data_IF_209640262784
#
_entry.id   IF_209640262784
#
_cell.length_a   1.000
_cell.length_b   1.000
_cell.length_c   1.000
_cell.angle_alpha   90.00
_cell.angle_beta   90.00
_cell.angle_gamma   90.00
#
_symmetry.space_group_name_H-M   'P 1'
#
loop_
_entity.id
_entity.type
_entity.pdbx_description
1 polymer ?
#
# COMPACT_ATOMS: atom_id res chain seq x y z
N UNK A 1 1.28 -24.60 -4.15
CA UNK A 1 1.29 -23.39 -4.93
C UNK A 1 -0.03 -23.65 -5.82
N UNK A 2 -0.85 -22.35 -6.05
CA UNK A 2 -1.77 -22.26 -6.96
C UNK A 2 -1.54 -21.20 -7.75
N UNK A 3 -1.97 -20.94 -8.65
CA UNK A 3 -2.38 -19.69 -9.34
C UNK A 3 -3.60 -19.28 -9.44
N UNK A 4 -3.59 -17.91 -8.66
CA UNK A 4 -4.97 -17.20 -8.70
C UNK A 4 -4.28 -15.92 -9.89
N UNK A 5 -5.90 -16.04 -11.32
CA UNK A 5 -5.54 -15.45 -12.53
C UNK A 5 -6.25 -13.96 -12.53
N UNK A 6 -5.80 -12.85 -12.23
CA UNK A 6 -6.67 -11.56 -11.54
C UNK A 6 -7.66 -10.81 -13.15
N UNK A 7 -7.08 -11.70 -14.27
CA UNK A 7 -7.88 -10.86 -15.80
C UNK A 7 -7.10 -9.70 -15.88
N UNK A 8 -5.61 -9.38 -15.45
CA UNK A 8 -5.32 -8.31 -15.86
C UNK A 8 -4.57 -8.16 -16.88
N UNK A 9 -4.28 -7.35 -18.08
CA UNK A 9 -3.11 -7.51 -19.32
C UNK A 9 -2.08 -6.76 -18.35
N UNK A 10 -0.62 -7.57 -19.35
CA UNK A 10 0.29 -7.14 -18.43
C UNK A 10 0.87 -5.07 -19.01
N UNK A 11 -0.36 -5.34 -20.38
CA UNK A 11 -0.22 -3.76 -21.30
C UNK A 11 -1.19 -2.74 -20.76
N UNK A 12 -1.86 -3.18 -19.97
CA UNK A 12 -2.78 -2.39 -19.29
C UNK A 12 -2.37 -0.81 -18.90
N UNK A 13 -2.99 0.14 -19.54
CA UNK A 13 -2.88 1.60 -19.83
C UNK A 13 -2.62 2.47 -18.29
N UNK A 14 -2.36 1.76 -17.38
CA UNK A 14 -2.15 2.31 -16.18
C UNK A 14 -0.60 2.35 -15.63
N UNK A 15 -0.20 3.55 -15.24
CA UNK A 15 1.44 3.88 -14.48
C UNK A 15 0.99 4.97 -13.61
N UNK A 16 1.41 4.38 -12.36
CA UNK A 16 1.42 5.38 -10.97
C UNK A 16 3.23 5.33 -10.83
N UNK A 17 2.98 6.30 -10.13
CA UNK A 17 4.34 6.99 -9.76
C UNK A 17 4.66 6.31 -8.64
N UNK A 18 5.97 6.35 -8.53
CA UNK A 18 6.20 5.32 -6.79
C UNK A 18 5.82 5.71 -5.79
N UNK A 19 5.33 7.45 -5.17
CA UNK A 19 4.42 7.52 -4.40
C UNK A 19 2.94 7.64 -4.00
N UNK A 20 2.41 7.32 -5.71
CA UNK A 20 1.06 6.57 -5.42
C UNK A 20 1.15 5.14 -5.04
N UNK A 21 1.89 4.52 -5.81
CA UNK A 21 2.25 3.32 -5.27
C UNK A 21 2.69 2.84 -4.03
N UNK A 22 3.46 3.37 -3.33
CA UNK A 22 3.96 3.58 -1.98
C UNK A 22 2.84 3.69 -1.03
N UNK A 23 1.95 4.68 -1.05
CA UNK A 23 0.27 5.80 -0.41
C UNK A 23 -0.40 4.28 -0.39
N UNK A 24 -0.78 4.01 -1.50
CA UNK A 24 -1.75 3.25 -2.16
C UNK A 24 -1.30 1.54 -1.01
N UNK A 25 -0.42 1.05 -1.02
CA UNK A 25 0.38 0.21 -0.36
C UNK A 25 0.18 0.28 0.84
N UNK A 26 0.66 1.32 1.90
CA UNK A 26 0.54 1.55 3.11
C UNK A 26 -1.01 1.74 3.21
N UNK A 27 -1.92 2.19 2.76
CA UNK A 27 -3.58 2.23 3.33
C UNK A 27 -3.60 0.60 3.36
N UNK A 28 -3.34 0.07 2.51
CA UNK A 28 -4.22 -1.24 3.34
C UNK A 28 -3.76 -1.54 4.61
N UNK A 29 -2.34 -0.88 5.32
CA UNK A 29 -1.82 -1.28 6.51
C UNK A 29 -2.46 -0.09 7.15
N UNK A 30 -2.96 1.13 6.81
CA UNK A 30 -3.46 1.95 7.89
C UNK A 30 -4.76 1.96 7.69
N UNK A 31 -6.04 1.10 6.74
CA UNK A 31 -7.05 0.64 6.69
C UNK A 31 -7.43 -0.41 7.81
N UNK A 32 -6.73 -1.85 8.03
CA UNK A 32 -6.12 -2.89 9.07
C UNK A 32 -5.88 -2.66 10.21
N UNK A 33 -5.10 -1.52 10.73
CA UNK A 33 -4.39 -0.76 11.82
C UNK A 33 -5.21 0.46 13.01
N UNK A 34 -5.93 0.96 11.77
CA UNK A 34 -6.75 2.10 12.18
C UNK A 34 -5.73 3.27 12.65
N UNK A 35 -5.98 4.40 13.03
CA UNK A 35 -5.70 5.81 12.86
C UNK A 35 -4.93 5.77 14.71
N UNK A 36 -5.70 5.21 15.51
CA UNK A 36 -4.71 5.43 16.79
C UNK A 36 -3.59 4.86 17.50
N UNK A 37 -3.76 3.56 16.31
CA UNK A 37 -2.54 2.55 16.78
C UNK A 37 -1.19 2.47 15.33
N UNK A 38 -1.59 3.14 14.55
CA UNK A 38 -0.89 3.21 13.41
C UNK A 38 0.60 3.50 13.72
N UNK A 39 0.79 4.44 14.46
CA UNK A 39 2.37 4.67 14.29
C UNK A 39 2.72 3.71 15.26
N UNK A 40 2.04 2.69 16.33
CA UNK A 40 2.78 1.82 17.04
C UNK A 40 3.07 0.55 16.32
N UNK A 41 1.93 0.33 15.34
CA UNK A 41 1.88 -1.07 15.04
C UNK A 41 2.17 -1.84 13.53
N UNK A 42 2.26 -0.33 12.85
CA UNK A 42 3.06 -0.25 12.06
C UNK A 42 4.43 -0.05 11.57
N UNK A 43 5.31 -0.72 10.92
CA UNK A 43 6.99 -0.73 11.19
C UNK A 43 7.42 -1.29 9.56
N UNK A 44 7.93 -0.34 9.34
CA UNK A 44 8.92 -0.67 8.20
C UNK A 44 10.40 -0.75 8.22
N UNK A 45 11.19 -1.08 6.86
CA UNK A 45 12.87 -1.27 7.01
C UNK A 45 13.26 -0.92 5.63
N UNK A 46 14.34 -0.38 5.66
CA UNK A 46 14.75 -0.44 4.54
C UNK A 46 16.19 -0.64 4.37
N UNK A 47 16.83 -1.43 3.71
CA UNK A 47 17.90 -2.25 3.55
C UNK A 47 18.53 -2.25 2.45
N UNK A 48 20.03 -2.20 2.23
CA UNK A 48 20.78 -1.85 1.32
C UNK A 48 20.57 -3.86 0.59
N UNK A 49 21.10 -4.24 -0.71
CA UNK A 49 21.15 -5.30 -0.96
C UNK A 49 22.46 -5.17 -1.35
N UNK A 50 23.14 -6.35 -1.55
CA UNK A 50 24.52 -6.62 -1.82
C UNK A 50 24.42 -7.35 -3.26
N UNK A 51 24.83 -6.68 -4.45
CA UNK A 51 25.06 -7.39 -5.77
C UNK A 51 24.70 -6.51 -6.67
N UNK A 52 26.14 -6.06 -6.81
CA UNK A 52 26.00 -5.13 -8.42
C UNK A 52 25.61 -3.85 -8.44
N UNK A 53 24.47 -3.41 -9.06
CA UNK A 53 23.50 -2.16 -8.74
C UNK A 53 23.29 -2.29 -7.04
N UNK A 54 23.52 -1.18 -6.87
CA UNK A 54 22.78 -0.56 -5.46
C UNK A 54 21.01 -0.61 -6.03
N UNK A 55 20.57 -1.49 -5.30
CA UNK A 55 19.20 -1.58 -5.33
C UNK A 55 19.10 -1.92 -3.51
N UNK A 56 17.64 -2.20 -3.36
CA UNK A 56 17.08 -1.57 -1.77
C UNK A 56 15.81 -3.00 -1.31
N UNK A 57 15.91 -3.45 -0.68
CA UNK A 57 14.81 -4.04 0.21
C UNK A 57 13.67 -3.17 0.99
N UNK A 58 12.63 -2.70 0.58
CA UNK A 58 12.09 -2.38 1.66
C UNK A 58 10.91 -3.41 2.01
N UNK A 59 10.63 -3.35 3.09
CA UNK A 59 9.87 -4.54 3.99
C UNK A 59 8.92 -3.74 4.79
N UNK A 60 7.57 -3.65 4.59
CA UNK A 60 6.53 -3.56 5.60
C UNK A 60 5.44 -4.33 5.91
N UNK A 61 5.08 -4.01 7.42
CA UNK A 61 4.97 -5.08 8.45
C UNK A 61 3.91 -4.74 9.55
N UNK A 62 3.24 -5.36 10.20
CA UNK A 62 2.16 -5.54 10.82
C UNK A 62 1.88 -6.80 11.85
N UNK A 63 1.72 -6.38 13.36
CA UNK A 63 1.62 -7.81 14.00
C UNK A 63 -0.52 -7.74 14.48
N UNK A 64 -1.01 -8.84 14.74
CA UNK A 64 -2.31 -8.84 14.86
C UNK A 64 -3.58 -8.27 13.68
N UNK A 65 -2.76 -7.51 12.76
CA UNK A 65 -3.70 -7.19 11.93
C UNK A 65 -4.19 -7.79 10.25
N UNK A 66 -4.35 -9.14 9.90
CA UNK A 66 -4.45 -9.74 9.12
C UNK A 66 -5.54 -9.74 8.46
N UNK A 67 -5.12 -9.43 6.61
CA UNK A 67 -6.19 -9.44 5.96
C UNK A 67 -5.95 -10.32 5.02
N UNK A 68 -7.68 -10.21 4.44
CA UNK A 68 -8.09 -11.90 3.48
C UNK A 68 -7.56 -11.39 1.79
N UNK A 69 -6.35 -12.27 1.75
CA UNK A 69 -5.97 -12.36 0.09
C UNK A 69 -6.96 -11.99 -1.03
N UNK A 70 -8.59 -12.35 -1.17
CA UNK A 70 -9.34 -11.89 -2.00
C UNK A 70 -9.84 -10.88 -2.07
N UNK A 71 -9.28 -9.71 -1.14
CA UNK A 71 -9.51 -8.25 -1.66
C UNK A 71 -8.12 -8.07 -2.50
N UNK A 72 -7.12 -8.59 -2.35
CA UNK A 72 -6.01 -8.83 -3.17
C UNK A 72 -6.42 -9.18 -4.73
N UNK A 73 -7.42 -9.94 -5.05
CA UNK A 73 -7.88 -10.72 -6.35
C UNK A 73 -8.82 -10.03 -6.77
N UNK A 74 -10.23 -9.40 -6.15
CA UNK A 74 -11.62 -9.15 -6.79
C UNK A 74 -10.94 -7.77 -7.26
N UNK A 75 -11.86 -7.20 -8.04
CA UNK A 75 -12.20 -5.41 -8.58
C UNK A 75 -13.73 -5.21 -8.13
N UNK A 76 -13.79 -4.11 -7.88
CA UNK A 76 -14.84 -3.72 -7.10
C UNK A 76 -15.57 -4.35 -5.64
N UNK A 77 -14.83 -5.32 -5.79
CA UNK A 77 -15.14 -6.06 -4.13
C UNK A 77 -14.86 -5.49 -3.51
N UNK A 78 -14.74 -4.25 -2.69
CA UNK A 78 -14.50 -4.05 -0.85
C UNK A 78 -15.72 -4.20 0.13
N UNK A 79 -15.30 -4.79 1.01
CA UNK A 79 -15.97 -4.68 2.51
C UNK A 79 -16.32 -3.55 2.81
N UNK A 80 -15.39 -2.65 2.45
CA UNK A 80 -15.80 -1.34 2.75
C UNK A 80 -16.60 0.24 2.38
N UNK A 81 -17.03 -0.48 1.02
CA UNK A 81 -18.18 -0.16 0.22
C UNK A 81 -19.22 0.02 1.12
N UNK A 82 -19.52 -0.76 2.30
CA UNK A 82 -20.52 -0.39 2.98
C UNK A 82 -20.47 0.37 4.52
N UNK A 83 -18.99 0.72 4.55
CA UNK A 83 -18.76 1.60 6.00
C UNK A 83 -18.42 3.12 5.82
N UNK A 84 -19.31 3.65 5.54
CA UNK A 84 -19.07 5.35 5.51
C UNK A 84 -18.22 5.74 6.53
N UNK A 85 -17.27 6.53 6.16
CA UNK A 85 -15.99 6.81 6.72
C UNK A 85 -15.38 6.27 7.50
N UNK A 86 -14.65 5.12 7.47
CA UNK A 86 -14.32 4.18 8.53
C UNK A 86 -12.91 3.61 7.51
N UNK A 87 -12.54 3.44 6.16
CA UNK A 87 -11.90 3.09 5.52
C UNK A 87 -11.77 4.30 4.42
N UNK A 88 -10.51 4.11 4.00
CA UNK A 88 -10.18 5.05 2.87
C UNK A 88 -10.39 3.96 1.58
N UNK A 89 -9.96 3.07 1.10
CA UNK A 89 -9.76 2.13 0.25
C UNK A 89 -11.39 1.69 0.18
N UNK A 90 -11.85 2.23 -1.44
CA UNK A 90 -13.16 2.03 -1.69
C UNK A 90 -12.74 1.02 -2.11
N UNK A 91 -11.86 0.52 -3.89
CA UNK A 91 -12.40 -0.09 -5.02
C UNK A 91 -12.01 -1.46 -4.98
N UNK A 92 -10.94 -1.89 -4.32
CA UNK A 92 -10.17 -2.83 -4.49
C UNK A 92 -9.37 -3.24 -5.60
N UNK A 93 -8.92 -2.11 -5.63
CA UNK A 93 -7.70 -2.09 -7.05
C UNK A 93 -6.42 -1.58 -6.76
N UNK A 94 -6.11 -1.03 -6.00
CA UNK A 94 -4.80 -0.43 -5.54
C UNK A 94 -3.82 -1.23 -6.00
N UNK A 95 -3.94 -2.36 -4.76
CA UNK A 95 -2.58 -3.39 -4.57
C UNK A 95 -2.41 -3.62 -6.24
N UNK A 96 -3.24 -4.40 -6.70
CA UNK A 96 -3.04 -4.92 -8.34
C UNK A 96 -2.90 -3.89 -9.41
N UNK A 97 -3.19 -3.09 -9.11
CA UNK A 97 -2.35 -1.87 -10.04
C UNK A 97 -1.09 -1.28 -9.62
N UNK A 98 -0.39 -1.07 -8.47
CA UNK A 98 0.42 -1.23 -8.02
C UNK A 98 1.52 -2.01 -7.95
N UNK A 99 1.16 -3.25 -7.93
CA UNK A 99 1.92 -4.41 -8.42
C UNK A 99 2.29 -4.37 -9.91
N UNK A 100 1.29 -4.43 -10.76
CA UNK A 100 1.71 -3.62 -12.40
C UNK A 100 2.58 -2.76 -12.37
N UNK A 101 2.27 -1.62 -11.51
CA UNK A 101 3.33 -0.45 -12.03
C UNK A 101 4.40 -0.80 -11.78
N UNK A 102 4.84 -1.10 -10.71
CA UNK A 102 6.23 -1.79 -10.23
C UNK A 102 6.91 -2.60 -11.16
N UNK A 103 6.00 -3.42 -11.47
CA UNK A 103 6.69 -4.27 -12.56
C UNK A 103 6.77 -3.94 -14.05
N UNK A 104 6.47 -2.51 -14.73
CA UNK A 104 6.38 -1.73 -15.22
C UNK A 104 7.71 -1.12 -15.10
N UNK A 105 7.94 -0.65 -13.64
CA UNK A 105 9.80 0.13 -13.65
C UNK A 105 10.41 -0.84 -13.38
N UNK A 106 10.68 -2.27 -13.56
CA UNK A 106 11.63 -3.58 -13.30
C UNK A 106 11.66 -4.14 -11.67
N UNK A 107 10.49 -3.24 -11.20
CA UNK A 107 10.71 -3.74 -9.38
C UNK A 107 9.69 -5.55 -9.68
N UNK A 108 9.91 -6.56 -9.77
CA UNK A 108 9.38 -7.63 -10.21
C UNK A 108 9.26 -8.85 -8.96
N UNK A 109 10.13 -8.86 -7.64
CA UNK A 109 10.53 -9.61 -6.96
C UNK A 109 9.39 -8.66 -5.53
N UNK A 110 8.28 -9.18 -5.58
CA UNK A 110 7.29 -8.26 -4.70
C UNK A 110 6.69 -9.65 -3.89
N UNK A 111 6.80 -9.74 -2.38
CA UNK A 111 6.19 -10.89 -1.80
C UNK A 111 5.18 -10.36 -0.44
N UNK A 112 4.34 -10.71 -0.48
CA UNK A 112 2.79 -10.23 0.54
C UNK A 112 2.69 -11.83 1.20
N UNK A 113 2.45 -11.48 2.29
CA UNK A 113 2.46 -12.42 3.83
C UNK A 113 1.17 -12.11 4.59
N UNK A 114 0.25 -12.65 5.03
CA UNK A 114 -1.00 -12.34 6.05
C UNK A 114 -1.42 -13.43 6.56
N UNK A 115 -1.17 -13.72 8.16
CA UNK A 115 -1.68 -15.22 8.46
C UNK A 115 -1.02 -16.17 8.05
N UNK A 116 -2.14 -16.49 6.97
CA UNK A 116 -1.92 -18.25 6.68
C UNK A 116 -1.83 -18.39 5.71
N UNK A 117 -1.54 -17.40 5.30
CA UNK A 117 -1.18 -17.42 3.16
C UNK A 117 -0.08 -16.44 2.45
N UNK A 118 0.58 -16.84 1.74
CA UNK A 118 1.48 -16.12 0.71
C UNK A 118 0.51 -15.59 -0.47
N UNK A 119 1.11 -14.58 -0.84
CA UNK A 119 1.36 -14.60 -2.59
C UNK A 119 2.54 -13.60 -2.82
N UNK A 120 2.77 -14.24 -4.70
CA UNK A 120 4.12 -13.76 -5.43
C UNK A 120 3.33 -13.42 -6.69
N UNK A 121 3.28 -12.00 -6.90
CA UNK A 121 2.86 -11.71 -8.55
C UNK A 121 3.46 -12.10 -9.49
N UNK A 122 2.99 -13.02 -10.31
CA UNK A 122 3.59 -13.54 -11.39
C UNK A 122 3.13 -13.29 -12.94
N UNK A 123 3.40 -13.93 -14.05
CA UNK A 123 3.12 -13.84 -15.28
C UNK A 123 2.31 -14.55 -15.96
N UNK A 124 1.27 -15.02 -16.44
CA UNK A 124 0.68 -15.98 -16.91
C UNK A 124 0.26 -15.96 -18.52
N UNK A 125 0.47 -16.43 -19.45
CA UNK A 125 -0.25 -16.42 -20.39
C UNK A 125 -1.75 -17.01 -20.65
N UNK A 126 -2.39 -15.86 -21.53
CA UNK A 126 -3.57 -16.76 -21.60
C UNK A 126 -4.26 -16.19 -23.17
N UNK A 127 -4.89 -17.71 -24.08
CA UNK A 127 -5.52 -17.81 -25.25
C UNK A 127 -6.35 -16.77 -25.34
N UNK A 128 -6.65 -15.76 -26.53
CA UNK A 128 -7.90 -15.01 -26.65
C UNK A 128 -7.80 -14.88 -27.79
N UNK A 129 -8.54 -15.38 -28.40
CA UNK A 129 -8.75 -15.92 -30.33
C UNK A 129 -7.59 -16.47 -30.37
N UNK A 130 -7.02 -15.54 -31.28
CA UNK A 130 -5.68 -16.25 -32.20
C UNK A 130 -4.39 -15.22 -31.67
N UNK A 131 -4.94 -14.80 -30.69
CA UNK A 131 -3.56 -14.20 -29.69
C UNK A 131 -3.45 -14.68 -28.50
N UNK A 132 -1.78 -14.98 -27.79
CA UNK A 132 -1.92 -14.96 -26.60
C UNK A 132 -1.29 -13.97 -26.11
N UNK A 133 -1.95 -13.28 -25.29
CA UNK A 133 -1.75 -12.24 -23.78
C UNK A 133 -0.93 -12.71 -22.73
N UNK A 134 -0.52 -11.91 -22.44
CA UNK A 134 0.41 -11.63 -21.15
C UNK A 134 -0.57 -11.46 -20.37
N UNK A 135 -0.55 -12.17 -18.81
CA UNK A 135 -1.36 -11.67 -18.15
C UNK A 135 -0.91 -11.50 -16.32
N UNK A 136 -1.34 -10.60 -15.61
CA UNK A 136 -0.94 -10.59 -14.20
C UNK A 136 -1.79 -11.34 -13.35
N UNK A 137 -1.14 -12.35 -12.77
CA UNK A 137 -1.52 -13.35 -11.46
C UNK A 137 -0.45 -13.60 -10.30
N UNK A 138 -1.25 -13.90 -9.41
CA UNK A 138 -0.84 -14.38 -8.03
C UNK A 138 0.09 -16.49 -8.31
N UNK A 139 0.96 -15.92 -7.80
CA UNK A 139 1.14 -17.48 -6.69
C UNK A 139 0.93 -17.87 -5.35
N UNK A 140 -0.33 -18.17 -5.32
CA UNK A 140 -0.78 -18.28 -4.00
C UNK A 140 0.00 -19.92 -3.16
N UNK A 141 0.16 -19.85 -1.93
CA UNK A 141 0.49 -20.45 -0.77
C UNK A 141 0.09 -20.37 0.50
N UNK A 142 -0.91 -21.77 1.09
CA UNK A 142 -1.43 -21.67 2.19
C UNK A 142 -0.40 -21.85 3.06
N UNK A 143 -0.40 -21.20 4.20
CA UNK A 143 1.13 -21.49 5.79
C UNK A 143 0.34 -21.68 6.87
N UNK A 144 0.70 -21.67 7.54
CA UNK A 144 0.47 -21.95 9.12
C UNK A 144 0.11 -20.08 9.76
N UNK A 145 -0.42 -19.73 10.48
CA UNK A 145 -1.01 -18.69 10.67
C UNK A 145 -0.06 -18.48 11.90
N UNK A 146 0.59 -17.13 11.80
CA UNK A 146 1.96 -16.58 12.89
C UNK A 146 1.02 -15.21 13.15
N UNK A 147 0.17 -14.82 12.43
CA UNK A 147 -0.53 -13.19 13.13
C UNK A 147 -0.11 -12.57 12.35
N UNK A 148 1.05 -12.40 11.16
CA UNK A 148 1.64 -11.25 11.00
C UNK A 148 1.48 -10.99 9.43
N UNK A 149 1.37 -9.96 9.23
CA UNK A 149 1.09 -9.63 7.81
C UNK A 149 2.36 -8.56 7.08
N UNK A 150 3.03 -8.93 6.45
CA UNK A 150 4.18 -8.41 5.89
C UNK A 150 4.10 -8.43 4.08
N UNK A 151 4.74 -7.09 3.64
CA UNK A 151 4.77 -7.02 2.48
C UNK A 151 6.01 -6.68 2.21
N UNK A 152 6.90 -7.64 1.05
CA UNK A 152 8.28 -6.49 0.90
C UNK A 152 8.83 -6.45 -0.82
N UNK A 153 9.16 -6.26 -1.36
CA UNK A 153 9.55 -4.97 -2.29
C UNK A 153 11.18 -5.09 -2.32
N UNK A 154 11.98 -6.19 -3.32
CA UNK A 154 13.12 -6.36 -3.76
C UNK A 154 13.67 -5.25 -4.97
N UNK A 155 15.06 -5.31 -4.65
CA UNK A 155 15.57 -4.23 -6.20
C UNK A 155 14.66 -2.62 -6.53
N UNK A 156 14.15 -2.44 -5.15
CA UNK A 156 13.69 -0.83 -5.17
C UNK A 156 14.60 0.40 -5.43
N UNK A 157 14.50 1.67 -5.73
CA UNK A 157 16.13 2.22 -5.75
C UNK A 157 16.22 2.91 -5.01
N UNK A 158 17.19 3.74 -4.34
CA UNK A 158 17.70 4.15 -3.49
C UNK A 158 16.67 5.72 -2.47
N UNK A 159 15.74 6.38 -3.76
CA UNK A 159 15.06 7.66 -3.54
C UNK A 159 14.09 6.64 -2.51
N UNK A 160 13.47 5.49 -2.74
CA UNK A 160 12.37 4.89 -2.25
C UNK A 160 12.04 5.06 -0.68
N UNK A 161 12.87 5.32 0.31
CA UNK A 161 13.18 5.64 1.60
C UNK A 161 12.46 6.96 1.75
N UNK A 162 13.00 7.86 0.74
CA UNK A 162 12.22 9.18 0.61
C UNK A 162 10.70 9.14 0.42
N UNK A 163 10.49 9.06 -0.77
CA UNK A 163 9.11 8.43 -1.13
C UNK A 163 8.73 8.15 -0.03
N UNK A 164 8.68 6.68 0.61
CA UNK A 164 8.07 6.22 1.94
C UNK A 164 7.68 7.02 3.00
N UNK A 165 8.80 8.05 3.20
CA UNK A 165 8.74 8.80 4.05
C UNK A 165 7.94 9.95 3.77
N UNK A 166 7.78 10.15 2.75
CA UNK A 166 6.80 11.41 2.42
C UNK A 166 5.20 10.72 2.15
N UNK A 167 4.82 9.52 1.76
CA UNK A 167 3.59 8.59 1.65
C UNK A 167 3.11 9.06 2.78
N UNK A 168 4.24 8.47 3.81
CA UNK A 168 3.35 8.44 5.28
C UNK A 168 2.51 9.59 5.95
N UNK A 169 3.13 10.53 5.30
CA UNK A 169 2.57 12.33 5.63
C UNK A 169 0.91 11.75 5.51
N UNK A 170 0.79 11.38 4.48
CA UNK A 170 -0.77 11.95 3.66
C UNK A 170 -1.58 10.77 4.58
N UNK A 171 -1.36 10.64 5.61
CA UNK A 171 -2.30 9.22 6.62
C UNK A 171 -2.64 9.78 7.96
N UNK A 172 -3.67 10.25 8.22
CA UNK A 172 -4.31 10.42 9.47
C UNK A 172 -3.89 9.62 10.28
N UNK A 173 -3.01 9.77 11.81
CA UNK A 173 -2.24 9.42 12.56
C UNK A 173 -2.31 9.87 13.77
N UNK A 174 -2.23 9.42 14.72
CA UNK A 174 -2.28 10.43 16.31
C UNK A 174 -1.03 10.97 16.38
N UNK A 175 0.22 10.01 15.96
CA UNK A 175 1.99 10.50 15.82
C UNK A 175 1.93 11.11 14.72
N UNK A 176 1.38 11.31 13.68
CA UNK A 176 1.74 12.05 12.05
C UNK A 176 2.72 13.32 12.78
N UNK A 177 3.69 13.49 12.31
CA UNK A 177 4.49 14.65 12.32
C UNK A 177 4.20 15.99 11.93
N UNK A 178 3.22 15.87 10.51
CA UNK A 178 2.87 17.29 9.95
C UNK A 178 1.93 17.87 11.29
N UNK A 179 1.21 17.04 12.37
CA UNK A 179 -0.04 17.58 13.07
C UNK A 179 0.79 17.96 14.52
N UNK A 180 0.99 19.47 14.93
CA UNK A 180 1.32 19.55 15.94
C UNK A 180 0.38 19.45 16.82
N UNK A 181 -0.20 20.64 18.05
CA UNK A 181 -0.88 20.63 19.55
C UNK A 181 -2.40 20.72 18.77
N UNK A 182 -3.17 19.50 19.39
CA UNK A 182 -4.92 19.62 19.11
C UNK A 182 -5.61 20.69 20.05
N UNK A 183 -5.94 21.33 18.97
CA UNK A 183 -6.56 22.82 19.82
C UNK A 183 -8.03 22.88 19.90
N UNK A 184 -8.34 21.89 18.93
CA UNK A 184 -10.07 21.88 18.98
C UNK A 184 -10.65 20.24 18.49
N UNK A 185 -11.87 20.51 18.77
CA UNK A 185 -12.24 19.46 18.30
C UNK A 185 -13.90 19.17 18.41
N UNK A 186 -14.49 18.99 17.06
CA UNK A 186 -15.95 18.44 17.12
C UNK A 186 -16.28 17.03 16.06
N UNK A 187 -17.80 16.75 16.79
CA UNK A 187 -17.91 15.28 15.78
C UNK A 187 -17.48 15.12 14.56
N UNK A 188 -16.96 15.86 13.76
CA UNK A 188 -17.00 16.46 12.27
C UNK A 188 -15.62 16.69 11.87
N UNK A 189 -15.07 17.81 12.87
CA UNK A 189 -13.62 18.07 12.47
C UNK A 189 -12.42 18.12 13.84
N UNK A 190 -11.28 17.78 13.48
CA UNK A 190 -10.20 17.93 14.33
C UNK A 190 -9.58 19.05 14.16
N UNK A 191 -9.12 20.11 14.71
CA UNK A 191 -8.23 21.07 14.12
C UNK A 191 -6.85 20.89 15.09
N UNK A 192 -5.83 20.69 14.44
CA UNK A 192 -4.20 20.95 14.79
C UNK A 192 -3.41 22.72 14.81
N UNK A 193 -2.65 22.54 15.50
CA UNK A 193 -1.77 24.17 15.33
C UNK A 193 -0.97 23.47 14.43
N UNK A 194 -0.49 23.71 13.52
CA UNK A 194 0.64 23.37 12.46
C UNK A 194 1.95 22.75 13.17
N UNK A 195 2.28 21.87 13.03
CA UNK A 195 3.66 21.14 13.33
C UNK A 195 4.75 22.48 12.98
N UNK A 196 5.48 22.59 13.69
CA UNK A 196 6.98 23.61 13.63
C UNK A 196 7.92 23.19 12.35
N UNK A 197 7.85 21.76 12.62
CA UNK A 197 9.09 20.98 11.99
C UNK A 197 8.70 20.25 10.37
N UNK A 198 7.70 21.10 9.72
CA UNK A 198 7.58 21.07 8.56
C UNK A 198 7.04 22.40 7.76
N UNK A 199 7.59 23.00 7.25
CA UNK A 199 7.71 24.41 6.56
C UNK A 199 7.83 24.62 4.89
N UNK A 200 7.82 23.32 4.09
CA UNK A 200 7.57 22.55 3.19
C UNK A 200 6.60 23.19 2.18
N UNK A 201 6.59 23.48 1.17
CA UNK A 201 5.00 24.00 0.14
C UNK A 201 4.38 22.28 0.56
N UNK A 202 5.53 21.40 0.05
CA UNK A 202 4.75 20.19 -0.12
C UNK A 202 3.85 19.60 1.39
N UNK A 203 4.44 20.01 2.60
CA UNK A 203 3.45 19.63 3.83
C UNK A 203 2.05 20.50 3.62
N UNK A 204 1.72 21.98 2.93
CA UNK A 204 0.55 22.23 2.76
C UNK A 204 -0.04 21.64 2.15
N UNK A 205 0.39 21.15 1.04
CA UNK A 205 -0.64 20.24 0.29
C UNK A 205 -0.86 19.09 0.61
N UNK A 206 -0.43 18.65 1.31
CA UNK A 206 -0.73 17.33 2.44
C UNK A 206 -1.62 17.87 3.51
N UNK A 207 -1.63 18.37 4.25
CA UNK A 207 -2.47 18.94 5.21
C UNK A 207 -3.73 19.25 4.83
N UNK A 208 -4.16 20.33 3.04
CA UNK A 208 -5.27 20.18 2.57
C UNK A 208 -5.51 18.87 2.02
N UNK A 209 -4.94 17.71 1.60
CA UNK A 209 -5.52 16.35 1.43
C UNK A 209 -6.12 15.86 2.12
N UNK A 210 -5.58 15.47 3.66
CA UNK A 210 -5.84 14.94 4.63
C UNK A 210 -7.56 15.66 5.26
N UNK A 211 -7.09 17.00 5.10
CA UNK A 211 -8.86 17.55 5.61
C UNK A 211 -9.95 17.32 4.63
N UNK A 212 -9.26 16.76 3.10
CA UNK A 212 -10.48 16.55 2.40
C UNK A 212 -11.18 15.15 2.05
N UNK A 213 -10.32 14.12 2.59
CA UNK A 213 -11.01 12.81 2.25
C UNK A 213 -11.86 12.36 3.73
N UNK A 214 -12.04 13.61 4.78
CA UNK A 214 -12.79 13.46 5.90
C UNK A 214 -14.71 13.58 5.70
N UNK A 215 -14.42 15.22 5.00
CA UNK A 215 -15.37 15.70 4.04
C UNK A 215 -16.46 15.61 3.19
N UNK A 216 -16.00 13.89 2.54
CA UNK A 216 -16.98 13.40 1.93
C UNK A 216 -17.41 12.36 1.98
#
# INVERSE_FOLDING_TARGET
>A
MSLIKLGIAMDYPVEWDFERILRDLIQNFYDSIGYENFAKEFHYSYRAEYGGKRSYTVKMSTKGHPFSYEWLVYIGGSTKASSVGKYIGKYGEGFKISVLSLWKMGIMDIFMHSADWNIRPCIYEEKVENSVVKMLGYEYEQTEDDGETTLVLHGVPWYVYDELSEALLHFFYKENPLFGEKIGESERCIIYRRSKAFYTQKALEYLRFVGRDRYE
#
